data_IF_761203369815
#
_entry.id   IF_761203369815
#
_cell.length_a   1.000
_cell.length_b   1.000
_cell.length_c   1.000
_cell.angle_alpha   90.00
_cell.angle_beta   90.00
_cell.angle_gamma   90.00
#
_symmetry.space_group_name_H-M   'P 1'
#
loop_
_entity.id
_entity.type
_entity.pdbx_description
1 polymer ?
#
# COMPACT_ATOMS: atom_id res chain seq x y z
N UNK A 1 19.99 7.99 -7.04
CA UNK A 1 20.46 8.49 -7.67
C UNK A 1 19.52 8.60 -8.89
N UNK A 2 18.96 9.38 -9.65
CA UNK A 2 18.12 9.86 -10.83
C UNK A 2 18.93 9.78 -12.04
N UNK A 3 18.48 8.94 -13.17
CA UNK A 3 19.55 8.75 -14.65
C UNK A 3 21.03 9.48 -14.23
N UNK A 4 21.28 8.53 -12.80
CA UNK A 4 23.06 8.60 -12.84
C UNK A 4 23.17 9.95 -12.12
N UNK A 5 22.49 10.62 -11.94
CA UNK A 5 23.09 11.27 -11.32
C UNK A 5 22.35 12.11 -9.89
N UNK A 6 23.43 12.27 -8.86
CA UNK A 6 22.39 12.74 -7.39
C UNK A 6 21.15 13.35 -7.21
N UNK A 7 20.15 13.13 -6.60
CA UNK A 7 18.96 13.38 -6.37
C UNK A 7 19.23 14.73 -5.79
N UNK A 8 20.05 14.95 -4.77
CA UNK A 8 20.16 16.05 -3.89
C UNK A 8 21.10 16.78 -4.91
N UNK A 9 21.52 17.06 -5.68
CA UNK A 9 21.95 17.84 -6.62
C UNK A 9 21.18 17.95 -7.81
N UNK A 10 19.95 17.65 -7.62
CA UNK A 10 19.36 17.71 -9.08
C UNK A 10 18.32 19.15 -8.17
N UNK A 11 18.02 19.53 -7.14
CA UNK A 11 17.24 20.48 -6.54
C UNK A 11 16.09 20.26 -6.63
N UNK A 12 15.53 21.69 -7.16
CA UNK A 12 14.43 22.03 -7.94
C UNK A 12 13.77 20.85 -9.04
N UNK A 13 14.45 20.25 -9.69
CA UNK A 13 14.43 19.67 -10.87
C UNK A 13 14.08 18.18 -10.73
N UNK A 14 14.50 17.83 -9.64
CA UNK A 14 14.01 16.93 -8.84
C UNK A 14 12.42 16.90 -8.29
N UNK A 15 12.31 17.60 -7.48
CA UNK A 15 11.21 18.09 -6.57
C UNK A 15 10.13 18.28 -7.95
N UNK A 16 10.51 18.68 -8.96
CA UNK A 16 9.12 19.15 -10.11
C UNK A 16 8.59 18.11 -10.68
N UNK A 17 9.67 16.62 -10.63
CA UNK A 17 8.77 15.46 -11.38
C UNK A 17 8.46 14.69 -10.01
N UNK A 18 8.48 15.16 -8.91
CA UNK A 18 8.03 13.95 -7.65
C UNK A 18 6.54 14.64 -7.27
N UNK A 19 6.00 13.65 -7.10
CA UNK A 19 4.40 13.89 -6.35
C UNK A 19 4.92 13.06 -5.17
N UNK A 20 4.48 13.45 -3.65
CA UNK A 20 4.33 12.96 -2.46
C UNK A 20 3.08 12.89 -1.61
N UNK A 21 2.52 11.69 -1.33
CA UNK A 21 1.39 12.07 -0.50
C UNK A 21 1.61 11.49 0.76
N UNK A 22 2.29 11.89 1.52
CA UNK A 22 2.30 11.23 3.14
C UNK A 22 1.02 10.66 4.10
N UNK A 23 1.60 9.79 4.83
CA UNK A 23 0.93 9.19 5.24
C UNK A 23 -0.50 10.05 6.13
N UNK A 24 0.27 11.31 7.11
CA UNK A 24 -0.31 12.31 7.05
C UNK A 24 -0.31 13.54 6.81
N UNK A 25 -1.36 14.14 5.62
CA UNK A 25 -0.96 15.13 5.20
C UNK A 25 -1.49 16.20 5.64
N UNK A 26 -1.08 17.72 5.53
CA UNK A 26 -1.65 18.89 6.68
C UNK A 26 -2.57 19.47 5.22
N UNK A 27 -3.48 19.87 6.10
CA UNK A 27 -4.95 20.65 5.42
C UNK A 27 -5.21 21.27 6.26
N UNK A 28 -5.85 22.91 5.39
CA UNK A 28 -6.57 23.79 6.34
C UNK A 28 -7.57 23.56 6.34
N UNK A 29 -8.20 23.27 7.39
CA UNK A 29 -9.84 22.75 7.33
C UNK A 29 -10.90 23.48 7.45
N UNK A 30 -10.68 24.53 7.26
CA UNK A 30 -11.68 25.80 6.88
C UNK A 30 -11.73 26.81 5.08
N UNK A 31 -10.43 25.65 4.48
CA UNK A 31 -10.38 26.00 3.21
C UNK A 31 -11.42 24.75 2.15
N UNK A 32 -12.14 25.21 0.99
CA UNK A 32 -12.40 24.45 0.18
C UNK A 32 -11.50 23.68 -0.28
N UNK A 33 -12.24 22.24 -1.24
CA UNK A 33 -10.96 21.98 -1.72
C UNK A 33 -10.66 22.44 -2.76
N UNK A 34 -11.34 23.28 -3.33
CA UNK A 34 -10.02 23.96 -4.73
C UNK A 34 -9.70 24.86 -4.22
N UNK A 35 -9.81 25.93 -3.41
CA UNK A 35 -9.01 26.59 -2.50
C UNK A 35 -7.78 25.66 -2.01
N UNK A 36 -7.81 24.99 -1.30
CA UNK A 36 -6.76 24.12 -1.18
C UNK A 36 -5.46 23.81 -2.35
N UNK A 37 -6.37 23.55 -3.50
CA UNK A 37 -5.46 22.71 -4.42
C UNK A 37 -4.79 24.06 -4.97
N UNK A 38 -5.39 25.31 -4.88
CA UNK A 38 -5.14 26.36 -5.66
C UNK A 38 -3.89 27.04 -4.80
N UNK A 39 -3.85 27.06 -3.54
CA UNK A 39 -2.99 27.75 -2.62
C UNK A 39 -2.16 26.69 -2.89
N UNK A 40 -2.13 25.35 -2.65
CA UNK A 40 -0.55 24.30 -3.24
C UNK A 40 -0.34 24.75 -4.75
N UNK A 41 -0.74 24.92 -5.59
CA UNK A 41 -0.45 25.42 -6.80
C UNK A 41 0.56 26.39 -6.58
N UNK A 42 -0.30 27.25 -6.14
CA UNK A 42 0.54 28.33 -5.64
C UNK A 42 2.18 28.35 -5.40
N UNK A 43 2.30 27.92 -4.01
CA UNK A 43 3.31 27.38 -3.68
C UNK A 43 4.43 26.72 -4.38
N UNK A 44 3.54 25.82 -5.30
CA UNK A 44 4.33 25.07 -6.93
C UNK A 44 4.69 26.03 -7.34
N UNK A 45 4.75 26.88 -7.58
CA UNK A 45 5.14 28.31 -8.95
C UNK A 45 4.51 27.98 -9.83
N UNK A 46 2.69 27.24 -10.28
CA UNK A 46 1.59 27.31 -11.08
C UNK A 46 1.74 28.64 -11.77
N UNK A 47 1.86 29.11 -12.67
CA UNK A 47 0.36 30.11 -13.10
C UNK A 47 -0.64 30.05 -12.95
N UNK A 48 -1.17 31.36 -12.38
CA UNK A 48 -3.03 31.49 -11.80
C UNK A 48 -3.88 30.40 -13.12
N UNK A 49 -4.07 30.59 -14.17
CA UNK A 49 -4.78 30.30 -15.34
C UNK A 49 -4.38 28.85 -15.43
N UNK A 50 -3.12 28.12 -15.23
CA UNK A 50 -3.03 26.94 -15.14
C UNK A 50 -3.24 26.03 -13.68
N UNK A 51 -3.04 26.91 -12.72
CA UNK A 51 -3.55 26.22 -11.71
C UNK A 51 -5.00 25.61 -11.43
N UNK A 52 -5.74 27.12 -11.99
CA UNK A 52 -6.87 27.14 -11.87
C UNK A 52 -7.45 25.43 -12.60
N UNK A 53 -6.98 25.50 -14.53
CA UNK A 53 -7.83 24.29 -14.61
C UNK A 53 -7.17 23.26 -14.41
N UNK A 54 -5.94 22.92 -14.05
CA UNK A 54 -5.54 21.89 -13.28
C UNK A 54 -5.90 21.27 -12.22
N UNK A 55 -6.76 22.45 -11.11
CA UNK A 55 -7.44 22.02 -9.86
C UNK A 55 -8.47 21.40 -10.20
N UNK A 56 -8.90 21.87 -11.41
CA UNK A 56 -10.70 21.15 -11.87
C UNK A 56 -10.47 20.21 -11.85
N UNK A 57 -9.56 20.33 -13.59
CA UNK A 57 -9.49 18.54 -14.06
C UNK A 57 -8.88 17.28 -12.93
N UNK A 58 -8.02 17.98 -11.85
CA UNK A 58 -7.62 16.63 -10.86
C UNK A 58 -9.21 16.68 -9.64
N UNK A 59 -9.88 17.57 -9.56
CA UNK A 59 -11.01 17.15 -8.57
C UNK A 59 -12.04 16.19 -9.52
N UNK A 60 -11.98 16.40 -10.59
CA UNK A 60 -12.82 15.24 -11.25
C UNK A 60 -12.45 13.86 -11.45
N UNK A 61 -10.83 14.34 -11.64
CA UNK A 61 -9.95 12.25 -11.57
C UNK A 61 -10.00 12.13 -10.47
N UNK A 62 -10.23 12.96 -9.56
CA UNK A 62 -10.10 11.88 -7.59
C UNK A 62 -11.76 11.92 -7.40
N UNK A 63 -12.63 12.25 -8.31
CA UNK A 63 -14.41 12.31 -8.14
C UNK A 63 -14.47 13.26 -6.55
N UNK A 64 -14.06 14.45 -6.93
CA UNK A 64 -14.54 15.31 -5.49
C UNK A 64 -15.11 16.87 -6.45
N UNK A 65 -15.58 16.64 -7.71
CA UNK A 65 -16.46 18.03 -8.65
C UNK A 65 -17.15 18.00 -7.98
N UNK A 66 -18.39 17.54 -7.39
CA UNK A 66 -19.50 18.34 -6.48
C UNK A 66 -18.94 18.55 -5.44
N UNK A 67 -18.13 18.33 -4.58
CA UNK A 67 -17.42 18.83 -3.45
C UNK A 67 -16.07 19.91 -3.31
N UNK A 68 -16.23 20.39 -4.67
CA UNK A 68 -15.18 21.26 -4.66
C UNK A 68 -15.14 23.31 -3.72
N UNK A 69 -16.53 23.19 -3.63
CA UNK A 69 -16.71 24.20 -2.84
C UNK A 69 -16.89 23.47 -1.19
N UNK A 70 -16.83 22.47 -1.21
CA UNK A 70 -17.08 22.38 0.28
C UNK A 70 -15.31 21.99 1.38
N UNK A 71 -16.12 22.46 2.48
CA UNK A 71 -14.65 22.83 3.61
C UNK A 71 -14.05 21.24 3.73
N UNK A 72 -13.28 21.59 4.10
CA UNK A 72 -11.86 19.95 4.02
C UNK A 72 -12.63 19.25 4.97
N UNK A 73 -13.06 20.25 6.25
CA UNK A 73 -13.36 19.57 7.96
C UNK A 73 -14.35 18.83 7.49
N UNK A 74 -15.10 19.03 6.75
CA UNK A 74 -16.51 18.12 6.80
C UNK A 74 -16.00 16.69 5.56
N UNK A 75 -14.97 16.51 5.12
CA UNK A 75 -14.45 15.66 4.63
C UNK A 75 -14.43 14.30 5.25
N UNK A 76 -14.95 12.58 4.54
CA UNK A 76 -14.91 11.83 5.27
C UNK A 76 -12.86 11.78 4.54
N UNK A 77 -12.43 10.41 5.29
CA UNK A 77 -11.48 9.87 5.46
C UNK A 77 -10.76 10.01 4.36
N UNK A 78 -11.28 8.97 3.57
CA UNK A 78 -11.55 8.49 2.09
C UNK A 78 -11.69 10.11 0.76
N UNK A 79 -11.99 10.76 1.00
CA UNK A 79 -12.36 12.31 0.07
C UNK A 79 -10.71 12.94 0.67
N UNK A 80 -10.59 13.10 1.61
CA UNK A 80 -9.31 13.59 1.94
C UNK A 80 -7.84 12.77 1.69
N UNK A 81 -8.16 11.24 1.57
CA UNK A 81 -7.35 11.26 0.84
C UNK A 81 -6.88 11.08 -1.08
N UNK A 82 -8.30 11.40 -1.66
CA UNK A 82 -7.96 11.69 -2.72
C UNK A 82 -8.14 12.85 -2.93
N UNK A 83 -8.55 13.67 -2.19
CA UNK A 83 -7.80 15.43 -2.39
C UNK A 83 -5.83 15.47 -2.21
N UNK A 84 -5.69 14.59 -1.40
CA UNK A 84 -4.29 14.77 -0.95
C UNK A 84 -3.92 14.22 -2.06
N UNK A 85 -3.69 13.06 -2.92
CA UNK A 85 -3.72 12.06 -4.46
C UNK A 85 -3.84 13.43 -5.35
N UNK A 86 -4.93 14.45 -5.17
CA UNK A 86 -5.17 15.48 -6.57
C UNK A 86 -4.07 16.82 -6.06
N UNK A 87 -3.48 17.09 -5.19
CA UNK A 87 -2.62 17.69 -4.18
C UNK A 87 -0.99 17.12 -5.14
N UNK A 88 -0.75 15.91 -5.07
CA UNK A 88 0.71 15.01 -5.13
C UNK A 88 1.00 15.37 -6.98
N UNK A 89 -0.35 15.51 -7.48
CA UNK A 89 -0.13 15.79 -9.08
C UNK A 89 -0.48 16.85 -10.06
N UNK A 90 -0.15 18.07 -8.93
CA UNK A 90 -0.93 19.35 -9.54
C UNK A 90 0.28 19.50 -10.60
N UNK A 91 1.60 18.89 -10.47
CA UNK A 91 3.09 19.55 -11.50
C UNK A 91 3.06 18.06 -12.46
N UNK A 92 1.90 17.65 -12.21
CA UNK A 92 2.09 16.08 -13.49
C UNK A 92 3.30 15.44 -13.35
N UNK A 93 3.73 15.01 -11.90
CA UNK A 93 4.88 14.23 -11.56
C UNK A 93 5.26 13.01 -12.55
N UNK A 94 6.37 12.99 -12.69
CA UNK A 94 7.03 11.52 -13.58
C UNK A 94 6.82 9.94 -12.14
N UNK A 95 7.03 10.35 -10.99
CA UNK A 95 7.08 9.48 -9.81
C UNK A 95 5.98 9.89 -9.03
N UNK A 96 5.63 9.34 -8.40
CA UNK A 96 4.31 9.50 -7.45
C UNK A 96 4.74 8.55 -6.23
N UNK A 97 4.65 9.34 -5.16
CA UNK A 97 5.27 8.21 -3.95
C UNK A 97 4.14 8.30 -3.02
N UNK A 98 3.19 7.56 -2.49
CA UNK A 98 2.39 7.18 -1.40
C UNK A 98 2.70 6.51 -0.48
N UNK A 99 2.71 7.34 0.95
CA UNK A 99 2.65 6.76 2.43
C UNK A 99 1.71 6.15 2.64
N UNK A 100 1.28 4.92 2.82
CA UNK A 100 0.27 4.36 3.89
C UNK A 100 -1.14 4.96 3.10
N UNK A 101 -1.42 4.91 1.90
CA UNK A 101 -2.69 5.90 1.28
C UNK A 101 -3.67 5.11 1.49
N UNK A 102 -4.10 3.69 1.90
CA UNK A 102 -5.11 3.26 2.28
C UNK A 102 -5.26 3.07 3.31
N UNK A 103 -4.83 3.05 4.65
CA UNK A 103 -5.11 3.16 6.16
C UNK A 103 -5.98 3.78 6.53
N UNK A 104 -6.90 3.34 6.98
CA UNK A 104 -8.29 3.52 7.82
C UNK A 104 -9.51 3.85 7.00
N UNK A 105 -9.67 3.82 5.30
CA UNK A 105 -10.09 3.76 4.45
C UNK A 105 -11.22 2.31 4.78
N UNK A 106 -12.72 2.30 4.49
CA UNK A 106 -13.34 1.56 4.80
C UNK A 106 -13.36 0.86 3.17
N UNK A 107 -13.22 -0.81 3.01
CA UNK A 107 -13.56 -1.28 1.97
C UNK A 107 -14.15 -0.11 0.13
N UNK A 108 -15.25 0.27 0.07
CA UNK A 108 -15.35 0.39 -0.57
C UNK A 108 -14.22 1.74 -1.26
N UNK A 109 -14.14 2.53 -0.16
CA UNK A 109 -12.98 3.65 -0.65
C UNK A 109 -11.83 3.05 -0.71
N UNK A 110 -11.36 2.07 -0.26
CA UNK A 110 -9.96 1.46 -0.67
C UNK A 110 -10.11 0.90 -2.07
N UNK A 111 -11.38 -0.09 -2.92
CA UNK A 111 -11.30 -0.30 -4.28
C UNK A 111 -10.93 1.07 -5.05
N UNK A 112 -12.04 1.71 -4.54
CA UNK A 112 -12.01 3.29 -5.27
C UNK A 112 -10.61 4.05 -5.61
N UNK A 113 -9.99 3.55 -4.40
CA UNK A 113 -8.71 4.52 -4.44
C UNK A 113 -7.73 3.39 -4.90
N UNK A 114 -7.12 2.02 -4.74
CA UNK A 114 -6.54 0.84 -6.02
C UNK A 114 -6.76 1.06 -7.27
N UNK A 115 -8.08 1.54 -7.69
CA UNK A 115 -8.57 1.84 -9.14
C UNK A 115 -8.05 2.90 -9.63
N UNK A 116 -8.04 3.82 -8.76
CA UNK A 116 -7.17 5.39 -8.72
C UNK A 116 -6.01 5.27 -9.24
N UNK A 117 -4.74 4.70 -8.11
CA UNK A 117 -3.87 4.22 -8.59
C UNK A 117 -3.26 3.13 -9.54
N UNK A 118 -3.42 2.64 -10.21
CA UNK A 118 -3.86 1.35 -11.22
C UNK A 118 -3.98 2.00 -12.76
N UNK A 119 -4.94 3.27 -12.77
CA UNK A 119 -4.93 4.26 -13.68
C UNK A 119 -3.75 4.97 -13.90
N UNK A 120 -3.10 5.53 -12.38
CA UNK A 120 -2.17 6.23 -12.37
C UNK A 120 -1.21 5.82 -12.88
N UNK A 121 -0.68 4.58 -12.53
CA UNK A 121 0.29 4.05 -12.71
C UNK A 121 0.74 3.83 -14.46
N UNK A 122 -0.30 3.73 -15.78
CA UNK A 122 -0.11 3.64 -16.58
C UNK A 122 1.20 4.32 -17.00
N UNK A 123 1.22 5.59 -16.70
CA UNK A 123 2.06 6.78 -17.58
C UNK A 123 2.99 7.52 -16.70
N UNK A 124 3.09 6.69 -15.17
CA UNK A 124 4.27 7.41 -14.05
C UNK A 124 4.73 6.16 -13.56
N UNK A 125 5.74 6.04 -12.53
CA UNK A 125 5.82 5.16 -11.74
C UNK A 125 5.74 5.48 -10.54
N UNK A 126 5.01 4.84 -10.06
CA UNK A 126 4.13 5.01 -8.59
C UNK A 126 4.60 3.83 -7.62
N UNK A 127 5.41 4.45 -6.29
CA UNK A 127 6.14 3.84 -5.06
C UNK A 127 4.69 4.04 -4.15
N UNK A 128 4.66 2.67 -3.69
CA UNK A 128 3.69 2.69 -2.95
C UNK A 128 4.13 1.90 -1.36
N UNK A 129 4.16 2.65 -0.19
CA UNK A 129 4.75 1.95 0.94
C UNK A 129 3.58 1.14 1.52
N UNK A 130 2.89 0.73 2.11
CA UNK A 130 1.93 -0.24 3.04
C UNK A 130 2.18 -1.18 3.45
N UNK A 131 1.48 -1.36 4.69
CA UNK A 131 1.01 -2.81 5.37
C UNK A 131 0.01 -4.07 5.15
N UNK A 132 -0.64 -3.14 4.75
CA UNK A 132 -1.87 -4.22 3.75
C UNK A 132 -1.94 -4.65 2.41
N UNK A 133 -1.41 -5.58 2.94
CA UNK A 133 -0.68 -6.91 2.05
C UNK A 133 -2.00 -6.99 0.50
N UNK A 134 -2.96 -7.13 1.02
CA UNK A 134 -3.94 -7.16 -0.16
C UNK A 134 -4.24 -5.85 -0.87
N UNK A 135 -4.02 -4.90 -0.92
CA UNK A 135 -3.59 -3.26 -1.89
C UNK A 135 -2.49 -4.19 -3.12
N UNK A 136 -1.08 -4.26 -1.92
CA UNK A 136 0.14 -4.89 -2.84
C UNK A 136 -0.74 -6.04 -3.81
N UNK A 137 -1.12 -6.74 -3.55
CA UNK A 137 -2.03 -8.01 -4.68
C UNK A 137 -2.38 -7.36 -5.42
N UNK A 138 -3.14 -6.32 -5.78
CA UNK A 138 -4.11 -5.66 -6.84
C UNK A 138 -3.24 -4.91 -7.43
N UNK A 139 -2.44 -3.82 -7.68
CA UNK A 139 -1.75 -2.89 -7.47
C UNK A 139 -0.24 -3.28 -8.36
N UNK A 140 0.19 -4.17 -7.42
CA UNK A 140 1.63 -3.93 -7.48
C UNK A 140 2.12 -4.70 -8.62
N UNK A 141 3.23 -4.28 -9.85
CA UNK A 141 3.63 -5.06 -10.73
C UNK A 141 4.99 -5.60 -10.11
N UNK A 142 5.97 -4.70 -9.06
CA UNK A 142 6.95 -4.68 -8.65
C UNK A 142 6.50 -5.24 -7.09
N UNK A 143 7.79 -5.93 -6.15
CA UNK A 143 7.52 -6.26 -4.58
C UNK A 143 8.65 -5.78 -4.14
N UNK A 144 8.86 -4.93 -3.60
CA UNK A 144 10.51 -4.54 -2.56
C UNK A 144 10.16 -4.66 -1.35
N UNK A 145 10.80 -6.15 -0.73
CA UNK A 145 10.52 -6.28 0.49
C UNK A 145 11.87 -5.70 1.43
N UNK A 146 11.48 -4.75 2.87
CA UNK A 146 12.59 -4.17 3.27
C UNK A 146 12.06 -4.48 4.99
N UNK A 147 13.00 -4.76 5.37
CA UNK A 147 13.73 -5.53 7.06
C UNK A 147 14.70 -4.29 7.47
N UNK A 148 14.55 -3.62 8.89
CA UNK A 148 15.61 -3.24 9.27
C UNK A 148 16.16 -2.07 8.22
N UNK A 149 15.74 -1.30 7.36
CA UNK A 149 16.47 -0.82 6.26
C UNK A 149 16.90 -0.71 5.00
N UNK A 150 17.29 -2.82 5.31
CA UNK A 150 17.70 -2.88 4.29
C UNK A 150 16.87 -3.93 3.20
N UNK A 151 17.26 -3.67 2.17
CA UNK A 151 16.55 -4.50 0.47
C UNK A 151 16.52 -6.43 0.70
N UNK A 152 15.50 -6.78 1.31
CA UNK A 152 15.90 -8.54 1.40
C UNK A 152 15.42 -9.03 0.13
N UNK A 153 14.32 -8.63 -0.88
CA UNK A 153 13.92 -9.25 -2.19
C UNK A 153 13.14 -8.26 -2.72
N UNK A 154 13.53 -8.18 -3.89
CA UNK A 154 12.78 -8.00 -5.25
C UNK A 154 12.20 -8.63 -6.25
N UNK A 155 10.96 -8.08 -6.79
CA UNK A 155 10.51 -8.76 -7.51
C UNK A 155 9.16 -8.54 -8.03
N UNK A 156 8.14 -9.36 -9.13
CA UNK A 156 7.37 -9.68 -9.30
C UNK A 156 6.54 -10.75 -8.13
N UNK A 157 4.89 -10.51 -7.66
CA UNK A 157 4.23 -10.70 -7.20
C UNK A 157 4.76 -12.50 -7.21
N UNK A 158 4.47 -12.90 -8.19
CA UNK A 158 5.02 -14.39 -9.11
C UNK A 158 6.14 -14.92 -8.57
N UNK A 159 7.21 -13.87 -8.53
CA UNK A 159 8.42 -14.26 -8.46
C UNK A 159 8.84 -14.81 -7.23
N UNK A 160 8.36 -13.69 -6.33
CA UNK A 160 8.84 -13.73 -4.99
C UNK A 160 7.83 -14.56 -4.32
N UNK A 161 6.67 -15.05 -4.71
CA UNK A 161 6.35 -16.17 -3.96
C UNK A 161 6.54 -17.39 -4.38
N UNK A 162 7.53 -17.60 -5.65
CA UNK A 162 7.77 -18.76 -5.72
C UNK A 162 9.43 -19.12 -4.77
N UNK A 163 9.51 -18.00 -3.98
CA UNK A 163 10.86 -18.46 -2.65
C UNK A 163 10.30 -18.96 -1.67
N UNK A 164 9.02 -19.22 -1.13
CA UNK A 164 7.75 -19.70 -0.15
C UNK A 164 7.32 -20.55 -0.43
N UNK A 165 7.13 -21.43 -1.76
CA UNK A 165 6.43 -22.39 -2.40
C UNK A 165 6.27 -23.72 -1.84
N UNK A 166 7.32 -24.16 -1.26
CA UNK A 166 7.15 -25.66 -0.43
C UNK A 166 7.07 -25.08 1.04
N UNK A 167 7.57 -23.76 1.40
CA UNK A 167 7.33 -23.67 3.03
C UNK A 167 5.56 -23.56 3.46
N UNK A 168 4.31 -23.50 2.97
CA UNK A 168 3.58 -23.19 3.18
C UNK A 168 2.72 -24.21 3.24
N UNK A 169 1.69 -24.67 4.21
CA UNK A 169 1.38 -26.24 4.27
C UNK A 169 -0.39 -26.12 5.29
N UNK A 170 -1.17 -26.32 4.87
CA UNK A 170 -2.34 -26.91 5.54
C UNK A 170 -2.36 -28.28 6.22
N UNK A 171 -2.90 -28.66 7.29
CA UNK A 171 -3.14 -29.83 8.10
C UNK A 171 -4.65 -29.80 8.52
N UNK A 172 -4.75 -30.91 8.70
CA UNK A 172 -6.00 -30.77 9.86
C UNK A 172 -5.87 -31.76 10.98
N UNK A 173 -6.10 -30.73 12.06
CA UNK A 173 -5.42 -31.24 13.44
C UNK A 173 -6.70 -31.44 14.66
N UNK A 174 -6.47 -32.31 15.30
CA UNK A 174 -7.43 -32.22 16.94
C UNK A 174 -7.41 -30.70 17.63
N UNK A 175 -8.16 -30.18 18.10
CA UNK A 175 -8.24 -29.22 19.10
C UNK A 175 -7.04 -29.05 19.96
N UNK A 176 -6.71 -30.36 20.42
CA UNK A 176 -5.32 -30.90 21.48
C UNK A 176 -4.29 -29.99 21.15
N UNK A 177 -3.89 -30.12 19.81
CA UNK A 177 -2.80 -30.32 18.88
C UNK A 177 -2.52 -28.73 18.58
N UNK A 178 -3.06 -27.67 18.32
CA UNK A 178 -3.25 -25.41 18.13
C UNK A 178 -2.10 -25.84 18.83
N UNK A 179 -2.25 -25.46 20.33
CA UNK A 179 -1.54 -24.96 21.09
C UNK A 179 0.00 -25.23 20.86
N UNK A 180 0.28 -26.72 20.60
CA UNK A 180 1.67 -27.19 20.53
C UNK A 180 2.47 -26.81 19.30
N UNK A 181 1.24 -26.76 18.34
CA UNK A 181 1.83 -26.00 16.87
C UNK A 181 1.74 -24.46 16.70
N UNK A 182 1.13 -24.02 17.36
CA UNK A 182 0.70 -22.28 17.53
C UNK A 182 2.85 -21.70 18.05
N UNK A 183 3.05 -22.74 19.13
CA UNK A 183 4.41 -22.89 20.03
C UNK A 183 5.80 -23.00 19.11
N UNK A 184 5.43 -23.88 17.49
CA UNK A 184 6.59 -24.29 17.37
C UNK A 184 6.66 -24.22 15.84
N UNK A 185 5.35 -23.32 15.02
CA UNK A 185 4.98 -22.92 14.03
C UNK A 185 4.96 -21.70 13.90
N UNK A 186 5.19 -20.99 12.97
CA UNK A 186 3.95 -19.43 12.29
C UNK A 186 2.77 -19.99 11.93
N UNK A 187 1.63 -19.73 12.67
CA UNK A 187 0.64 -20.41 12.07
C UNK A 187 -0.29 -18.90 11.36
N UNK A 188 -0.53 -19.04 10.17
CA UNK A 188 -1.05 -17.68 9.31
C UNK A 188 -2.35 -17.89 9.61
N UNK A 189 -3.33 -18.84 9.59
CA UNK A 189 -5.18 -18.89 9.78
C UNK A 189 -4.80 -20.06 10.32
N UNK A 190 -5.69 -20.01 11.02
CA UNK A 190 -7.10 -21.55 11.75
C UNK A 190 -8.33 -20.82 11.65
N UNK A 191 -9.09 -21.77 10.57
CA UNK A 191 -10.46 -22.95 10.53
C UNK A 191 -10.79 -23.44 11.61
N UNK A 192 -12.23 -23.53 12.00
CA UNK A 192 -12.80 -23.95 12.64
C UNK A 192 -13.97 -25.15 11.93
N UNK A 193 -13.85 -26.38 12.08
CA UNK A 193 -15.18 -27.43 10.99
C UNK A 193 -15.43 -28.19 12.13
N UNK A 194 -16.50 -28.62 11.85
CA UNK A 194 -17.23 -29.51 12.88
C UNK A 194 -16.48 -31.19 12.90
N UNK A 195 -15.70 -31.24 12.36
CA UNK A 195 -14.79 -32.80 12.29
C UNK A 195 -12.98 -32.17 12.86
N UNK A 196 -12.68 -31.03 12.39
CA UNK A 196 -11.50 -31.08 12.53
C UNK A 196 -10.93 -29.47 12.86
N UNK A 197 -9.78 -28.72 13.18
CA UNK A 197 -9.12 -27.29 13.36
C UNK A 197 -8.27 -27.58 11.77
N UNK A 198 -8.50 -26.76 11.02
CA UNK A 198 -7.61 -26.68 9.86
C UNK A 198 -6.65 -25.18 10.08
N UNK A 199 -5.39 -25.90 10.23
CA UNK A 199 -4.29 -24.69 10.07
C UNK A 199 -3.29 -24.74 9.03
N UNK A 200 -3.21 -23.54 8.49
CA UNK A 200 -2.42 -22.77 7.60
C UNK A 200 -0.87 -22.31 8.44
N UNK A 201 -0.09 -23.21 7.84
CA UNK A 201 1.57 -23.14 8.84
C UNK A 201 2.25 -22.73 8.07
N UNK A 202 3.53 -21.97 7.91
CA UNK A 202 4.70 -21.63 7.49
C UNK A 202 6.04 -22.58 8.23
N UNK A 203 6.51 -23.01 6.78
CA UNK A 203 7.76 -24.14 7.96
C UNK A 203 8.19 -24.36 6.62
N UNK A 204 9.83 -24.53 6.79
CA UNK A 204 10.61 -25.05 5.62
C UNK A 204 10.36 -26.60 5.84
N UNK A 205 9.67 -27.25 6.91
CA UNK A 205 9.68 -28.62 7.32
C UNK A 205 8.31 -28.79 7.44
N UNK A 206 7.51 -30.28 7.14
CA UNK A 206 6.80 -30.75 7.43
C UNK A 206 5.97 -30.52 8.77
N UNK A 207 5.02 -29.42 8.94
CA UNK A 207 4.90 -29.45 10.19
C UNK A 207 3.92 -30.12 11.06
N UNK A 208 3.15 -31.45 10.37
CA UNK A 208 2.49 -33.14 10.99
C UNK A 208 2.21 -33.70 10.03
N UNK A 209 1.79 -35.10 10.58
CA UNK A 209 1.93 -36.10 9.45
C UNK A 209 1.42 -36.38 8.28
N UNK A 210 0.27 -35.63 8.33
CA UNK A 210 -1.17 -35.48 7.43
C UNK A 210 -1.13 -33.79 6.40
N UNK A 211 0.18 -32.91 6.66
CA UNK A 211 0.18 -31.81 6.29
C UNK A 211 0.03 -32.06 4.83
N UNK A 212 -0.29 -30.97 3.98
CA UNK A 212 -0.06 -30.98 2.13
C UNK A 212 0.48 -29.89 1.95
N UNK A 213 1.06 -29.47 0.86
CA UNK A 213 1.86 -28.02 0.31
C UNK A 213 0.33 -27.27 -0.22
N UNK A 214 0.36 -26.09 -0.36
CA UNK A 214 -0.90 -25.43 -0.72
C UNK A 214 0.41 -24.26 -1.20
N UNK A 215 -0.64 -23.37 -2.21
CA UNK A 215 0.12 -22.46 -3.18
C UNK A 215 0.13 -21.37 -2.49
N UNK A 216 1.29 -20.49 -2.12
CA UNK A 216 1.65 -19.35 -1.18
C UNK A 216 0.66 -18.10 -1.37
N UNK A 217 0.25 -17.32 -0.62
CA UNK A 217 -0.02 -15.83 -0.52
C UNK A 217 0.74 -14.93 -0.48
N UNK A 218 1.13 -13.54 -1.01
CA UNK A 218 1.26 -12.28 -0.07
C UNK A 218 1.69 -12.46 1.44
N UNK A 219 0.69 -12.75 2.09
CA UNK A 219 0.19 -12.70 3.38
C UNK A 219 1.21 -13.65 4.32
N UNK A 220 1.22 -15.17 3.55
CA UNK A 220 2.00 -15.78 4.37
C UNK A 220 3.38 -15.48 4.18
N UNK A 221 3.89 -14.57 2.95
CA UNK A 221 5.40 -14.26 2.56
C UNK A 221 5.40 -13.22 3.63
N UNK A 222 4.49 -12.19 4.04
CA UNK A 222 4.92 -11.16 4.78
C UNK A 222 5.09 -12.32 6.23
N UNK A 223 4.23 -12.99 6.76
CA UNK A 223 4.76 -13.73 8.17
C UNK A 223 5.92 -14.14 8.11
N UNK A 224 6.12 -15.27 6.48
CA UNK A 224 7.56 -15.86 6.71
C UNK A 224 9.10 -14.51 7.36
N UNK A 225 8.64 -13.26 6.43
CA UNK A 225 9.51 -12.48 6.89
C UNK A 225 9.61 -11.70 8.27
N UNK A 226 8.48 -11.58 8.27
CA UNK A 226 7.57 -10.36 9.30
C UNK A 226 7.50 -10.99 11.10
N UNK A 227 6.52 -12.16 10.94
CA UNK A 227 6.45 -12.79 12.23
C UNK A 227 7.60 -13.48 12.99
N UNK A 228 7.61 -12.96 14.24
CA UNK A 228 8.64 -14.01 15.54
C UNK A 228 7.62 -14.54 15.54
N UNK A 229 8.36 -15.90 15.44
CA UNK A 229 8.46 -17.40 16.39
C UNK A 229 8.01 -16.68 18.07
N UNK A 230 7.22 -16.87 18.57
CA UNK A 230 7.33 -16.67 20.20
C UNK A 230 8.32 -17.36 21.01
N UNK A 231 9.54 -16.75 21.06
CA UNK A 231 10.81 -17.49 21.69
C UNK A 231 10.31 -17.24 22.83
N UNK A 232 9.47 -18.06 23.92
CA UNK A 232 9.30 -18.29 25.01
C UNK A 232 10.48 -18.74 25.83
N UNK A 233 11.50 -17.85 26.37
CA UNK A 233 12.07 -18.75 27.12
C UNK A 233 11.16 -19.17 28.61
#
# INVERSE_FOLDING_TARGET
MFNGQNIHDLGEQYRNILGYLPQHFGYYPNFTAYKFLMYIAAIKGLPHKKAHNRSLELLEKVGLTEQKNAKIKTFSGGMKQRLGIAQALLNNPKILILDEPTAGLDPKERVRFRNLISTLAENRIVILSTHIVSDVEYIAKEILIMKNGELLRQGSPETILKSIHSFVWECDVPRQEIERLEKNYIVANLKHSAEAERLRIISEVSPYTTAWNVEPTLEDLYLYYFAEVSDNE
#
